data_IF_361745818316
#
_entry.id   IF_361745818316
#
_cell.length_a   1.000
_cell.length_b   1.000
_cell.length_c   1.000
_cell.angle_alpha   90.00
_cell.angle_beta   90.00
_cell.angle_gamma   90.00
#
_symmetry.space_group_name_H-M   'P 1'
#
loop_
_entity.id
_entity.type
_entity.pdbx_description
1 polymer ?
#
# COMPACT_ATOMS: atom_id res chain seq x y z
N UNK A 1 -9.62 44.51 1.20
CA UNK A 1 -10.49 43.51 0.35
C UNK A 1 -12.16 42.83 0.73
N UNK A 2 -13.11 42.97 -0.61
CA UNK A 2 -14.20 42.79 -0.10
C UNK A 2 -14.26 41.38 0.14
N UNK A 3 -15.39 40.41 0.96
CA UNK A 3 -15.70 39.27 0.49
C UNK A 3 -16.39 38.64 -0.15
N UNK A 4 -16.56 39.26 -1.51
CA UNK A 4 -16.81 38.93 -2.52
C UNK A 4 -15.15 38.88 -3.85
N UNK A 5 -14.60 39.75 -3.13
CA UNK A 5 -13.29 39.60 -3.68
C UNK A 5 -12.37 38.03 -3.46
N UNK A 6 -12.53 38.08 -1.60
CA UNK A 6 -12.05 36.90 -1.44
C UNK A 6 -12.25 35.79 -2.00
N UNK A 7 -13.94 35.62 -1.92
CA UNK A 7 -14.46 34.19 -2.41
C UNK A 7 -13.90 33.98 -3.95
N UNK A 8 -13.60 35.07 -4.87
CA UNK A 8 -13.46 35.01 -6.42
C UNK A 8 -11.77 34.64 -6.08
N UNK A 9 -10.80 35.00 -5.82
CA UNK A 9 -9.48 34.08 -5.29
C UNK A 9 -9.13 33.16 -5.11
N UNK A 10 -10.19 32.76 -3.92
CA UNK A 10 -10.09 31.27 -3.52
C UNK A 10 -10.82 30.51 -4.49
N UNK A 11 -11.84 31.11 -5.23
CA UNK A 11 -12.03 30.17 -6.65
C UNK A 11 -11.02 30.03 -7.59
N UNK A 12 -10.66 30.89 -7.90
CA UNK A 12 -9.37 30.70 -8.82
C UNK A 12 -8.31 30.16 -8.65
N UNK A 13 -7.98 30.18 -7.61
CA UNK A 13 -7.08 29.48 -7.01
C UNK A 13 -6.69 28.22 -6.09
N UNK A 14 -7.83 27.63 -6.02
CA UNK A 14 -8.65 26.42 -5.28
C UNK A 14 -7.46 25.28 -5.33
N UNK A 15 -7.18 25.32 -6.54
CA UNK A 15 -5.83 24.06 -6.59
C UNK A 15 -4.28 24.27 -6.43
N UNK A 16 -3.88 25.65 -6.27
CA UNK A 16 -2.63 25.67 -6.48
C UNK A 16 -1.94 25.05 -5.36
N UNK A 17 -1.98 24.53 -4.13
CA UNK A 17 -1.32 23.58 -3.61
C UNK A 17 -1.41 21.95 -4.12
N UNK A 18 -2.05 21.43 -4.89
CA UNK A 18 -2.25 20.64 -5.33
C UNK A 18 -2.01 20.17 -6.93
N UNK A 19 -1.34 21.22 -7.40
CA UNK A 19 -1.17 21.24 -9.15
C UNK A 19 0.76 20.58 -9.65
N UNK A 20 1.03 20.00 -8.67
CA UNK A 20 2.66 19.36 -8.42
C UNK A 20 2.58 18.66 -7.54
N UNK A 21 3.32 17.49 -7.00
CA UNK A 21 3.27 16.13 -6.31
C UNK A 21 3.16 15.99 -4.73
N UNK A 22 2.20 16.86 -4.75
CA UNK A 22 1.47 16.90 -3.37
C UNK A 22 1.54 16.00 -2.63
N UNK A 23 1.24 14.50 -3.08
CA UNK A 23 1.31 13.51 -2.57
C UNK A 23 2.45 12.79 -1.89
N UNK A 24 3.48 13.22 -2.01
CA UNK A 24 5.46 12.56 -1.93
C UNK A 24 5.22 12.56 -0.32
N UNK A 25 4.65 13.44 0.70
CA UNK A 25 5.07 13.21 2.03
C UNK A 25 4.03 12.33 2.68
N UNK A 26 2.74 11.69 2.14
CA UNK A 26 1.65 10.90 2.41
C UNK A 26 2.49 9.29 2.02
N UNK A 27 3.19 9.14 0.44
CA UNK A 27 3.76 8.11 0.34
C UNK A 27 4.85 7.97 0.82
N UNK A 28 5.99 8.69 0.99
CA UNK A 28 7.13 8.51 2.01
C UNK A 28 6.82 7.86 3.42
N UNK A 29 5.48 8.44 3.97
CA UNK A 29 5.23 7.99 5.42
C UNK A 29 4.59 6.79 5.82
N UNK A 30 3.93 6.52 4.47
CA UNK A 30 2.96 5.30 4.12
C UNK A 30 4.50 3.71 4.13
N UNK A 31 5.33 4.29 3.60
CA UNK A 31 6.27 3.60 3.16
C UNK A 31 7.43 3.24 4.53
N UNK A 32 7.32 3.74 4.98
CA UNK A 32 7.99 4.05 6.80
C UNK A 32 7.20 3.01 7.24
N UNK A 33 5.62 3.19 7.09
CA UNK A 33 5.03 2.64 8.33
C UNK A 33 4.82 1.31 7.85
N UNK A 34 4.86 0.62 6.27
CA UNK A 34 4.54 -0.50 5.67
C UNK A 34 5.97 -1.38 6.07
N UNK A 35 7.43 -0.46 6.28
CA UNK A 35 9.21 -0.81 6.28
C UNK A 35 8.67 -1.18 7.72
N UNK A 36 7.94 -0.68 8.88
CA UNK A 36 7.91 -1.11 10.37
C UNK A 36 7.07 -2.49 10.20
N UNK A 37 6.66 -3.01 9.42
CA UNK A 37 6.11 -4.03 9.38
C UNK A 37 6.22 -5.42 8.44
N UNK A 38 7.55 -4.91 7.56
CA UNK A 38 8.35 -5.48 7.34
C UNK A 38 7.48 -5.98 5.25
N UNK A 39 7.24 -5.13 5.15
CA UNK A 39 6.84 -4.36 3.59
C UNK A 39 7.81 -3.82 2.73
N UNK A 40 7.71 -3.66 1.70
CA UNK A 40 8.83 -3.44 0.64
C UNK A 40 7.80 -2.26 -0.42
N UNK A 41 7.41 -1.54 -0.02
CA UNK A 41 6.19 -0.65 -1.15
C UNK A 41 7.15 -0.33 -2.36
N UNK A 42 6.66 -0.86 -3.88
CA UNK A 42 7.46 -0.46 -4.64
C UNK A 42 7.10 0.66 -5.19
N UNK A 43 5.40 0.86 -5.88
CA UNK A 43 5.11 1.51 -6.96
C UNK A 43 3.62 2.13 -5.79
N UNK A 44 3.05 3.04 -5.74
CA UNK A 44 2.11 3.61 -5.22
C UNK A 44 1.21 4.45 -6.29
N UNK A 45 -0.34 4.25 -6.46
CA UNK A 45 -1.25 4.25 -7.48
C UNK A 45 -2.60 5.12 -6.73
N UNK A 46 -3.11 6.07 -6.94
CA UNK A 46 -4.41 6.40 -6.98
C UNK A 46 -4.81 7.31 -8.08
N UNK A 47 -6.24 7.26 -8.04
CA UNK A 47 -7.16 8.48 -8.83
C UNK A 47 -7.98 9.02 -7.78
N UNK A 48 -8.85 9.98 -8.59
CA UNK A 48 -9.36 10.97 -7.62
C UNK A 48 -10.01 10.81 -6.55
N UNK A 49 -10.85 12.01 -6.09
CA UNK A 49 -11.67 11.61 -4.80
C UNK A 49 -12.99 11.91 -5.00
N UNK A 50 -13.63 11.77 -5.92
CA UNK A 50 -15.10 12.09 -5.87
C UNK A 50 -15.53 11.11 -7.11
N UNK A 51 -15.34 10.09 -7.53
CA UNK A 51 -15.96 9.00 -8.92
C UNK A 51 -16.25 7.94 -8.10
N UNK A 52 -17.40 7.14 -8.86
CA UNK A 52 -16.78 5.89 -7.89
C UNK A 52 -15.63 5.24 -8.93
N UNK A 53 -15.28 4.31 -8.07
CA UNK A 53 -14.32 3.83 -8.58
C UNK A 53 -12.62 4.18 -8.42
N UNK A 54 -12.68 5.58 -8.13
CA UNK A 54 -11.46 5.97 -7.06
C UNK A 54 -10.83 5.40 -6.30
N UNK A 55 -10.03 5.18 -6.37
CA UNK A 55 -9.23 4.30 -4.74
C UNK A 55 -7.86 4.54 -5.05
N UNK A 56 -7.38 3.37 -4.07
CA UNK A 56 -5.77 3.44 -4.34
C UNK A 56 -5.47 2.15 -3.88
N UNK A 57 -4.21 1.84 -4.75
CA UNK A 57 -3.02 0.72 -4.17
C UNK A 57 -1.75 1.17 -4.70
N UNK A 58 -0.55 -0.10 -4.21
CA UNK A 58 -0.09 -0.59 -4.15
C UNK A 58 0.63 -1.88 -4.59
N UNK A 59 1.86 -1.79 -4.89
CA UNK A 59 2.56 -3.27 -5.49
C UNK A 59 4.17 -3.11 -4.51
N UNK A 60 4.01 -4.47 -4.11
CA UNK A 60 5.51 -4.47 -2.97
C UNK A 60 5.36 -6.11 -2.66
N UNK A 61 6.57 -6.15 -2.20
CA UNK A 61 6.44 -7.75 -1.34
C UNK A 61 6.74 -7.48 0.10
N UNK A 62 6.56 -9.12 0.80
CA UNK A 62 6.88 -8.93 2.12
C UNK A 62 8.42 -9.08 2.14
N UNK A 63 9.51 -8.43 2.40
CA UNK A 63 10.60 -7.92 2.49
C UNK A 63 11.37 -8.82 3.87
N UNK A 64 10.47 -8.66 5.03
CA UNK A 64 10.89 -9.34 6.25
C UNK A 64 10.23 -10.24 6.82
N UNK A 65 9.86 -11.34 6.48
CA UNK A 65 8.90 -12.26 6.86
C UNK A 65 8.28 -12.98 8.27
N UNK A 66 9.52 -12.38 8.97
CA UNK A 66 9.34 -12.73 10.40
C UNK A 66 9.18 -11.63 11.51
N UNK A 67 9.36 -10.63 10.85
CA UNK A 67 8.43 -9.10 11.28
C UNK A 67 7.23 -9.15 10.72
N UNK A 68 7.14 -9.54 9.64
CA UNK A 68 5.54 -9.47 9.46
C UNK A 68 4.97 -10.51 10.34
N UNK A 69 5.06 -11.50 9.97
CA UNK A 69 4.83 -13.07 10.77
C UNK A 69 4.19 -12.75 12.23
N UNK A 70 5.15 -11.60 13.19
CA UNK A 70 5.21 -11.42 14.45
C UNK A 70 4.57 -10.39 14.72
N UNK A 71 4.02 -9.42 13.34
CA UNK A 71 3.11 -8.05 13.79
C UNK A 71 1.72 -8.53 13.39
N UNK A 72 1.25 -9.50 12.32
CA UNK A 72 0.28 -9.82 11.99
C UNK A 72 -0.82 -10.81 12.54
N UNK A 73 0.38 -11.69 12.67
CA UNK A 73 -0.15 -13.69 12.78
C UNK A 73 1.10 -13.98 14.15
N UNK A 74 0.89 -13.80 15.26
CA UNK A 74 1.34 -13.99 16.11
C UNK A 74 1.12 -15.59 16.46
N UNK A 75 1.81 -16.35 16.41
CA UNK A 75 2.05 -17.53 17.14
C UNK A 75 1.07 -18.76 15.80
N UNK A 76 0.96 -18.10 14.53
CA UNK A 76 0.22 -18.48 13.60
C UNK A 76 0.80 -19.05 12.63
N UNK A 77 0.64 -19.80 11.75
CA UNK A 77 1.34 -20.11 10.31
C UNK A 77 2.70 -21.24 11.24
N UNK A 78 2.85 -22.37 11.83
CA UNK A 78 3.74 -23.35 12.51
C UNK A 78 4.19 -23.46 11.43
N UNK A 79 3.89 -24.40 10.20
CA UNK A 79 4.78 -25.10 8.85
C UNK A 79 5.69 -23.72 8.34
N UNK A 80 5.26 -22.78 7.99
CA UNK A 80 5.50 -21.49 7.43
C UNK A 80 6.59 -21.23 8.54
N UNK A 81 6.87 -20.76 9.83
CA UNK A 81 7.52 -20.50 10.49
C UNK A 81 8.61 -21.83 10.58
N UNK A 82 8.31 -23.04 10.67
CA UNK A 82 9.27 -23.89 10.76
C UNK A 82 10.42 -23.66 9.23
N UNK A 83 9.33 -23.67 8.35
CA UNK A 83 10.32 -23.47 6.76
C UNK A 83 11.38 -22.32 6.85
N UNK A 84 10.94 -21.31 7.60
CA UNK A 84 12.23 -20.43 7.73
C UNK A 84 13.22 -20.87 8.78
N UNK A 85 13.45 -21.27 9.75
CA UNK A 85 13.54 -22.03 10.61
C UNK A 85 14.70 -22.82 10.30
N UNK A 86 14.75 -23.76 9.19
CA UNK A 86 15.39 -24.51 8.08
C UNK A 86 15.58 -23.83 6.39
N UNK A 87 16.12 -22.62 6.81
CA UNK A 87 16.89 -22.19 5.92
C UNK A 87 15.72 -21.96 4.68
N UNK A 88 13.97 -22.14 4.33
CA UNK A 88 13.68 -22.01 3.66
C UNK A 88 13.26 -20.73 3.51
N UNK A 89 12.67 -20.59 2.15
CA UNK A 89 12.45 -18.61 1.81
C UNK A 89 11.00 -19.03 1.70
N UNK A 90 10.31 -17.70 2.17
CA UNK A 90 8.42 -17.55 1.29
C UNK A 90 8.60 -16.34 1.35
N UNK A 91 7.98 -16.48 -0.20
CA UNK A 91 7.80 -15.27 -1.56
C UNK A 91 6.38 -14.55 -1.14
N UNK A 92 6.31 -13.49 -1.12
CA UNK A 92 4.75 -13.17 -1.08
C UNK A 92 5.09 -11.34 -1.33
N UNK A 93 4.10 -11.32 -2.76
CA UNK A 93 4.20 -9.93 -3.38
C UNK A 93 2.85 -10.09 -3.81
N UNK A 94 2.61 -8.47 -4.23
CA UNK A 94 1.36 -7.72 -4.42
C UNK A 94 1.77 -6.78 -5.87
N UNK A 95 1.15 -7.36 -6.76
CA UNK A 95 1.14 -6.76 -8.35
C UNK A 95 -0.05 -5.89 -8.88
N UNK A 96 -0.30 -5.14 -9.63
CA UNK A 96 -1.43 -4.40 -9.82
C UNK A 96 -1.53 -5.23 -10.93
N UNK A 97 -3.02 -5.81 -11.34
CA UNK A 97 -3.57 -6.13 -12.75
C UNK A 97 -4.67 -4.84 -13.09
N UNK A 98 -5.26 -4.65 -14.39
CA UNK A 98 -5.78 -3.57 -15.22
C UNK A 98 -4.90 -2.47 -15.30
N UNK A 99 -6.50 -1.25 -15.32
CA UNK A 99 -6.20 -0.26 -15.70
C UNK A 99 -6.70 0.64 -14.11
N UNK A 100 -7.07 0.44 -13.53
CA UNK A 100 -7.84 0.98 -12.29
C UNK A 100 -6.96 0.81 -11.04
N UNK A 101 -6.64 1.95 -9.86
CA UNK A 101 -6.07 2.00 -9.13
C UNK A 101 -7.03 2.23 -7.71
N UNK A 102 -7.44 0.84 -7.85
CA UNK A 102 -8.42 0.41 -5.98
C UNK A 102 -7.84 -0.78 -6.01
N UNK A 103 -8.16 -1.11 -4.31
CA UNK A 103 -7.68 -2.38 -4.20
C UNK A 103 -7.68 -3.72 -4.87
N UNK A 104 -9.25 -3.52 -4.91
CA UNK A 104 -9.37 -4.64 -5.94
C UNK A 104 -8.78 -4.91 -7.39
N UNK A 105 -8.37 -4.11 -7.86
CA UNK A 105 -7.33 -3.91 -8.88
C UNK A 105 -5.59 -4.59 -8.94
N UNK A 106 -5.41 -5.47 -7.70
CA UNK A 106 -4.55 -5.76 -7.28
C UNK A 106 -4.50 -7.26 -7.27
N UNK A 107 -3.78 -7.88 -8.05
CA UNK A 107 -3.78 -9.65 -7.29
C UNK A 107 -2.11 -10.00 -6.57
N UNK A 108 -2.75 -11.02 -5.86
CA UNK A 108 -1.74 -11.28 -4.91
C UNK A 108 -1.20 -12.69 -5.06
N UNK A 109 -0.02 -13.31 -4.73
CA UNK A 109 0.92 -14.58 -4.89
C UNK A 109 1.55 -14.35 -3.50
N UNK A 110 1.69 -15.87 -2.76
CA UNK A 110 2.01 -16.40 -2.30
C UNK A 110 2.85 -17.83 -2.31
N UNK A 111 4.03 -18.53 -2.42
CA UNK A 111 5.01 -19.16 -3.05
C UNK A 111 5.88 -19.24 -1.54
N UNK A 112 6.41 -20.68 -1.31
CA UNK A 112 7.50 -21.08 -0.71
C UNK A 112 8.45 -22.53 -1.22
N UNK A 113 9.60 -21.66 -1.25
CA UNK A 113 10.79 -22.34 -1.74
C UNK A 113 11.15 -23.84 -0.77
N UNK A 114 10.32 -24.83 -1.03
CA UNK A 114 10.69 -25.74 -0.11
C UNK A 114 12.13 -26.59 -0.42
N UNK A 115 12.76 -26.50 0.93
CA UNK A 115 13.58 -27.46 0.76
C UNK A 115 14.29 -28.63 -0.13
N UNK A 116 14.21 -28.39 -1.48
CA UNK A 116 14.65 -29.79 -2.12
C UNK A 116 16.19 -30.26 -1.95
N UNK A 117 17.11 -29.27 -0.46
CA UNK A 117 17.85 -29.84 -0.27
C UNK A 117 18.47 -30.70 0.60
N UNK A 118 17.46 -31.25 1.23
CA UNK A 118 17.57 -31.69 2.59
C UNK A 118 17.34 -32.92 3.08
N UNK A 119 16.53 -33.46 1.69
CA UNK A 119 16.84 -34.97 1.57
C UNK A 119 17.15 -35.75 0.59
N UNK A 120 18.62 -36.27 0.54
CA UNK A 120 19.47 -36.79 -0.27
C UNK A 120 19.06 -38.49 0.41
N UNK A 121 17.87 -38.78 -0.49
CA UNK A 121 17.56 -40.50 -0.48
C UNK A 121 16.40 -40.53 0.26
N UNK A 122 15.01 -40.37 -0.13
CA UNK A 122 13.96 -40.97 0.81
C UNK A 122 13.96 -41.94 0.93
N UNK A 123 13.30 -42.94 1.84
CA UNK A 123 12.43 -44.15 2.25
C UNK A 123 11.45 -43.83 1.36
N UNK A 124 10.74 -44.67 1.69
CA UNK A 124 8.61 -45.29 1.30
C UNK A 124 8.00 -43.84 2.61
N UNK A 125 8.97 -44.68 3.70
CA UNK A 125 8.10 -43.99 5.10
C UNK A 125 8.49 -42.88 5.12
N UNK A 126 9.64 -42.22 4.16
CA UNK A 126 9.96 -40.23 4.17
C UNK A 126 9.10 -39.60 3.65
N UNK A 127 9.30 -40.24 2.11
CA UNK A 127 7.51 -40.03 1.12
C UNK A 127 6.40 -39.47 1.94
N UNK A 128 6.06 -40.44 2.21
CA UNK A 128 4.87 -40.05 3.22
C UNK A 128 4.44 -39.14 4.12
N UNK A 129 5.65 -38.59 4.96
CA UNK A 129 5.94 -37.74 6.01
C UNK A 129 6.07 -36.52 5.10
N UNK A 130 6.72 -36.80 4.11
CA UNK A 130 7.00 -35.21 3.36
C UNK A 130 5.81 -35.10 2.89
N UNK A 131 4.96 -36.10 1.91
CA UNK A 131 3.47 -35.60 1.40
C UNK A 131 3.10 -35.11 2.45
N UNK A 132 2.82 -35.30 3.77
CA UNK A 132 1.78 -34.84 4.91
C UNK A 132 2.38 -33.68 5.07
N UNK A 133 3.53 -33.18 4.89
CA UNK A 133 4.51 -32.01 5.70
C UNK A 133 4.00 -30.89 4.21
N UNK A 134 3.68 -31.68 3.26
CA UNK A 134 3.54 -30.09 1.91
C UNK A 134 2.25 -30.22 2.13
N UNK A 135 1.25 -30.87 2.19
CA UNK A 135 -0.08 -30.81 2.03
C UNK A 135 -0.17 -29.77 3.50
N UNK A 136 0.18 -30.02 4.52
CA UNK A 136 -0.53 -29.04 5.62
C UNK A 136 0.60 -27.63 5.36
N UNK A 137 1.71 -27.37 4.48
CA UNK A 137 2.61 -26.13 4.17
C UNK A 137 1.11 -25.46 2.89
N UNK A 138 1.17 -26.41 2.46
CA UNK A 138 0.29 -25.92 1.24
C UNK A 138 -1.09 -25.43 1.49
N UNK A 139 -1.81 -25.80 2.11
CA UNK A 139 -3.09 -25.46 3.45
C UNK A 139 -2.49 -24.14 4.10
N UNK A 140 -1.49 -23.77 5.04
CA UNK A 140 -1.32 -22.61 5.89
C UNK A 140 -0.84 -21.64 4.83
N UNK A 141 0.15 -22.07 3.12
CA UNK A 141 0.07 -20.80 2.13
C UNK A 141 -0.84 -20.62 1.24
N UNK A 142 -2.32 -21.07 1.72
CA UNK A 142 -2.91 -20.81 1.02
C UNK A 142 -3.90 -19.57 1.62
N UNK A 143 -3.89 -19.98 3.49
CA UNK A 143 -5.16 -19.58 4.38
C UNK A 143 -4.02 -17.86 4.12
N UNK A 144 -3.04 -18.18 4.39
CA UNK A 144 -1.72 -17.35 4.70
C UNK A 144 -2.28 -15.85 3.37
N UNK A 145 -2.26 -16.51 2.25
CA UNK A 145 -2.67 -15.40 1.03
C UNK A 145 -4.05 -14.92 1.21
N UNK A 146 -4.70 -15.57 1.56
CA UNK A 146 -5.85 -15.26 1.81
C UNK A 146 -6.35 -13.60 2.36
N UNK A 147 -5.45 -13.66 3.85
CA UNK A 147 -5.53 -12.89 5.21
C UNK A 147 -4.58 -12.14 4.73
N UNK A 148 -3.08 -11.94 3.85
CA UNK A 148 -2.39 -11.49 3.69
C UNK A 148 -2.84 -10.17 2.13
N UNK A 149 -4.07 -11.06 1.56
CA UNK A 149 -4.83 -9.89 0.65
C UNK A 149 -5.64 -9.20 1.17
N UNK A 150 -6.54 -9.53 2.46
CA UNK A 150 -7.59 -9.00 3.22
C UNK A 150 -6.83 -7.92 3.96
N UNK A 151 -5.44 -7.81 4.81
CA UNK A 151 -4.75 -7.29 5.21
C UNK A 151 -4.33 -5.94 4.75
N UNK A 152 -3.97 -6.37 2.82
CA UNK A 152 -3.00 -5.14 2.30
C UNK A 152 -4.07 -4.15 1.96
N UNK A 153 -4.97 -5.18 1.21
CA UNK A 153 -6.36 -4.05 0.97
C UNK A 153 -6.64 -3.03 1.84
N UNK A 154 -6.74 -3.37 3.04
CA UNK A 154 -6.87 -2.85 4.30
C UNK A 154 -5.95 -1.41 4.24
N UNK A 155 -4.84 -1.57 4.27
CA UNK A 155 -3.49 -0.53 3.95
C UNK A 155 -3.96 -0.02 3.04
N UNK A 156 -4.31 -0.61 1.35
CA UNK A 156 -4.67 0.41 0.40
C UNK A 156 -5.65 1.00 0.39
N UNK A 157 -6.76 1.10 1.54
CA UNK A 157 -7.76 2.12 1.87
C UNK A 157 -7.32 2.86 3.16
N UNK A 158 -6.66 2.60 3.87
CA UNK A 158 -5.75 3.77 4.38
C UNK A 158 -4.76 4.35 3.63
N UNK A 159 -4.31 4.36 2.66
CA UNK A 159 -3.60 5.02 1.91
C UNK A 159 -4.36 5.91 1.29
N UNK A 160 -5.41 5.58 0.61
CA UNK A 160 -6.33 6.11 0.19
C UNK A 160 -6.95 7.39 0.56
N UNK A 161 -7.42 7.02 2.54
CA UNK A 161 -8.05 8.00 3.34
C UNK A 161 -7.12 8.84 3.85
N UNK A 162 -5.69 8.41 3.29
CA UNK A 162 -4.66 9.47 3.74
C UNK A 162 -4.41 10.85 2.51
N UNK A 163 -4.24 10.27 1.07
CA UNK A 163 -4.69 10.88 0.42
C UNK A 163 -5.61 11.53 0.10
N UNK A 164 -6.77 11.47 0.52
CA UNK A 164 -7.99 12.25 0.39
C UNK A 164 -7.67 13.48 1.68
N UNK A 165 -7.97 12.77 2.99
CA UNK A 165 -7.82 14.14 3.76
C UNK A 165 -6.36 14.95 3.60
N UNK A 166 -5.41 14.14 3.13
CA UNK A 166 -4.22 16.16 2.24
C UNK A 166 -4.44 16.58 1.52
N UNK A 167 -5.39 16.27 0.09
CA UNK A 167 -5.89 16.81 -0.32
C UNK A 167 -7.22 17.92 -0.26
N UNK A 168 -7.71 16.98 0.88
CA UNK A 168 -8.73 18.39 1.29
C UNK A 168 -8.17 19.26 2.07
N UNK A 169 -7.41 18.47 3.06
CA UNK A 169 -6.47 20.32 3.89
C UNK A 169 -5.68 21.07 2.78
N UNK A 170 -5.53 20.41 1.74
CA UNK A 170 -4.49 21.52 1.08
C UNK A 170 -5.40 22.65 0.15
N UNK A 171 -6.34 21.91 -0.06
CA UNK A 171 -7.87 22.39 -1.05
C UNK A 171 -8.73 23.51 -0.24
N UNK A 172 -8.32 23.39 0.94
CA UNK A 172 -9.16 24.20 2.14
C UNK A 172 -9.21 25.31 1.78
N UNK A 173 -9.89 26.30 2.33
CA UNK A 173 -10.03 27.87 2.25
C UNK A 173 -8.84 28.44 3.13
N UNK A 174 -8.45 27.92 3.96
CA UNK A 174 -7.53 28.24 4.93
C UNK A 174 -6.11 28.34 4.37
N UNK A 175 -6.01 27.11 3.68
CA UNK A 175 -4.42 26.70 3.24
C UNK A 175 -4.36 27.51 1.60
N UNK A 176 -5.26 27.27 0.69
CA UNK A 176 -5.43 28.34 -0.43
C UNK A 176 -5.10 29.67 0.10
N UNK A 177 -6.02 30.14 1.16
CA UNK A 177 -5.91 31.71 1.30
C UNK A 177 -4.36 31.91 1.62
N UNK A 178 -4.00 30.95 2.69
CA UNK A 178 -2.40 31.52 3.01
C UNK A 178 -1.40 30.78 1.75
N UNK A 179 -1.41 30.68 0.63
CA UNK A 179 -0.81 30.19 -0.63
C UNK A 179 -0.96 31.60 -0.94
N UNK A 180 -2.47 31.98 -1.39
CA UNK A 180 -2.31 33.19 -2.04
C UNK A 180 -1.89 34.35 -1.39
N UNK A 181 -1.37 34.62 0.09
CA UNK A 181 -0.88 35.95 0.45
C UNK A 181 1.05 35.65 0.31
N UNK A 182 1.13 34.25 0.64
CA UNK A 182 2.39 34.03 0.33
C UNK A 182 3.13 34.58 -0.89
N UNK A 183 2.09 34.31 -2.11
CA UNK A 183 2.71 34.48 -3.08
C UNK A 183 2.06 36.27 -3.73
N UNK A 184 1.76 36.68 -2.70
CA UNK A 184 1.37 38.03 -2.94
C UNK A 184 0.54 38.86 -4.17
N UNK A 185 -0.67 37.48 -4.13
CA UNK A 185 -1.65 37.83 -5.52
C UNK A 185 -2.72 38.42 -5.08
N UNK A 186 -3.02 39.22 -5.87
CA UNK A 186 -4.16 40.20 -5.70
C UNK A 186 -5.25 40.21 -7.16
N UNK A 187 -6.03 40.79 -6.87
CA UNK A 187 -7.05 41.59 -8.12
C UNK A 187 -5.60 41.94 -9.52
N UNK A 188 -5.33 42.81 -9.24
CA UNK A 188 -4.61 43.80 -10.08
C UNK A 188 -4.02 43.18 -11.12
N UNK A 189 -3.69 41.96 -11.14
CA UNK A 189 -2.66 41.24 -12.10
C UNK A 189 -3.54 40.74 -12.90
N UNK A 190 -4.57 40.01 -13.01
CA UNK A 190 -5.39 39.34 -13.96
C UNK A 190 -6.14 40.38 -15.35
N UNK A 191 -6.28 41.85 -15.11
CA UNK A 191 -6.34 42.71 -16.43
C UNK A 191 -5.57 43.07 -17.33
N UNK A 192 -4.42 42.17 -17.67
CA UNK A 192 -3.32 42.33 -18.69
C UNK A 192 -3.38 40.77 -19.26
N UNK A 193 -4.36 40.17 -20.13
CA UNK A 193 -4.23 39.83 -21.19
C UNK A 193 -5.15 40.33 -22.44
#
# INVERSE_FOLDING_TARGET
MSSEQRERLLETHRYINVDHDWWDGVYDQFREDMAAVGIDVWNMYFSGFASQGDGACFTGCIDNTELYLNHHHQGQYPMIRKLMENDGELYANCNREGHHYHEHSTRFWVDADTLTGMMSQPTEFHEQIVDQWQEQLDEELSAFEAEMTEQWRSYMQDLYRRLEAEYDRLTSDEAVWEAIEANEWDEDEEEVE
#
